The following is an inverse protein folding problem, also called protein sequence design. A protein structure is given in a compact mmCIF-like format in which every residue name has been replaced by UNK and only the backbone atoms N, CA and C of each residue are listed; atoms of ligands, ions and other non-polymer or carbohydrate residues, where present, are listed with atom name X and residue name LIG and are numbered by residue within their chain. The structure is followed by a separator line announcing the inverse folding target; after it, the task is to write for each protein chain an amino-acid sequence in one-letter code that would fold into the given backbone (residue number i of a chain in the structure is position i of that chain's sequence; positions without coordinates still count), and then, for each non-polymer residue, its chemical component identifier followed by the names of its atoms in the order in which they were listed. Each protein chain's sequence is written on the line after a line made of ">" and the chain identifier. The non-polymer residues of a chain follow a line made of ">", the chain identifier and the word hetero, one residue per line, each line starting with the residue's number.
data_IF_581703390508
#
_entry.id   IF_581703390508
#
_cell.length_a   1.000
_cell.length_b   1.000
_cell.length_c   1.000
_cell.angle_alpha   90.00
_cell.angle_beta   90.00
_cell.angle_gamma   90.00
#
_symmetry.space_group_name_H-M   'P 1'
#
loop_
_entity.id
_entity.type
_entity.pdbx_description
1 polymer ?
#
# COMPACT_ATOMS: atom_id res chain seq x y z
N UNK A 1 -21.71 14.83 8.56
CA UNK A 1 -20.72 13.16 7.94
C UNK A 1 -19.86 12.55 8.86
N UNK A 2 -20.13 11.48 9.23
CA UNK A 2 -19.35 10.88 10.38
C UNK A 2 -18.48 10.90 9.51
N UNK A 3 -17.10 11.14 9.95
CA UNK A 3 -15.79 10.94 9.58
C UNK A 3 -15.51 9.04 9.04
N UNK A 4 -15.99 8.46 9.90
CA UNK A 4 -16.13 6.98 9.67
C UNK A 4 -16.76 6.48 8.87
N UNK A 5 -17.24 6.84 8.06
CA UNK A 5 -17.96 6.31 6.63
C UNK A 5 -16.92 7.16 5.20
N UNK A 6 -15.86 7.96 5.67
CA UNK A 6 -15.12 8.22 4.85
C UNK A 6 -14.08 7.35 4.99
N UNK A 7 -13.02 6.62 5.90
CA UNK A 7 -12.00 6.01 6.08
C UNK A 7 -12.21 4.82 5.13
N UNK A 8 -13.46 4.07 5.37
CA UNK A 8 -13.33 2.52 4.53
C UNK A 8 -13.31 3.41 2.33
N UNK A 9 -13.81 4.38 2.33
CA UNK A 9 -13.06 4.46 0.96
C UNK A 9 -11.71 5.16 0.43
N UNK A 10 -11.75 5.58 1.72
CA UNK A 10 -10.04 5.93 1.78
C UNK A 10 -8.93 5.14 1.43
N UNK A 11 -9.24 4.21 2.49
CA UNK A 11 -8.41 3.10 2.23
C UNK A 11 -8.34 2.04 1.37
N UNK A 12 -9.60 2.06 0.51
CA UNK A 12 -9.77 1.29 -1.06
C UNK A 12 -8.83 2.08 -2.04
N UNK A 13 -9.20 2.81 -2.06
CA UNK A 13 -8.70 3.91 -2.97
C UNK A 13 -6.79 3.63 -2.52
N UNK A 14 -6.51 4.01 -0.95
CA UNK A 14 -4.99 3.95 -0.94
C UNK A 14 -4.15 2.10 -1.55
N UNK A 15 -5.12 1.80 -0.91
CA UNK A 15 -4.33 0.04 -1.26
C UNK A 15 -4.85 0.07 -3.00
N UNK A 16 -5.81 0.98 -3.95
CA UNK A 16 -5.99 -0.13 -5.20
C UNK A 16 -4.29 1.35 -5.99
N UNK A 17 -4.26 2.64 -5.12
CA UNK A 17 -3.32 3.28 -5.46
C UNK A 17 -1.68 2.63 -5.42
N UNK A 18 -1.38 1.83 -4.24
CA UNK A 18 -0.01 1.31 -4.33
C UNK A 18 0.08 0.02 -4.49
N UNK A 19 -1.15 -0.68 -5.12
CA UNK A 19 -1.27 -1.85 -6.00
C UNK A 19 -0.81 -1.00 -7.59
N UNK A 20 -1.50 -0.19 -7.82
CA UNK A 20 -0.85 0.19 -9.27
C UNK A 20 0.20 1.03 -9.36
N UNK A 21 0.93 1.52 -8.59
CA UNK A 21 2.14 2.41 -7.95
C UNK A 21 2.92 1.05 -7.84
N UNK A 22 2.76 -0.11 -7.39
CA UNK A 22 3.72 -1.03 -6.74
C UNK A 22 5.00 -1.09 -7.59
N UNK A 23 5.73 -1.17 -8.48
CA UNK A 23 7.07 -0.58 -9.01
C UNK A 23 7.35 0.61 -9.38
N UNK A 24 6.30 2.10 -9.34
CA UNK A 24 7.27 3.28 -8.85
C UNK A 24 7.72 3.14 -7.30
N UNK A 25 6.28 3.16 -6.32
CA UNK A 25 6.67 2.74 -4.91
C UNK A 25 8.22 2.26 -4.22
N UNK A 26 8.50 0.79 -5.19
CA UNK A 26 9.30 0.03 -4.86
C UNK A 26 10.74 0.65 -5.41
N UNK A 27 10.51 1.08 -6.45
CA UNK A 27 11.85 2.32 -6.90
C UNK A 27 12.08 3.46 -6.04
N UNK A 28 10.99 3.97 -5.35
CA UNK A 28 11.24 5.12 -4.58
C UNK A 28 12.09 4.61 -3.04
N UNK A 29 11.09 3.91 -2.70
CA UNK A 29 11.91 3.13 -1.42
C UNK A 29 13.28 2.65 -1.44
N UNK A 30 13.62 2.41 -2.43
CA UNK A 30 15.28 1.88 -2.68
C UNK A 30 15.96 3.13 -3.17
N UNK A 31 15.76 3.94 -4.01
CA UNK A 31 16.19 4.91 -4.21
C UNK A 31 16.62 5.90 -2.97
N UNK A 32 15.24 5.79 -2.04
CA UNK A 32 15.41 6.75 -0.52
C UNK A 32 16.33 6.18 0.35
N UNK A 33 16.91 4.90 0.39
CA UNK A 33 17.35 4.17 0.96
C UNK A 33 18.66 4.03 0.59
N UNK A 34 19.33 4.25 -0.27
CA UNK A 34 20.21 4.53 -1.39
C UNK A 34 20.98 5.79 -0.68
N UNK A 35 19.68 6.88 -0.80
CA UNK A 35 20.70 7.95 0.19
C UNK A 35 20.75 8.59 0.91
N UNK A 36 19.89 7.47 2.21
CA UNK A 36 20.17 7.80 3.58
C UNK A 36 21.21 6.59 3.98
N UNK A 37 21.32 5.74 3.33
CA UNK A 37 22.16 4.48 4.13
C UNK A 37 23.07 3.88 2.79
N UNK A 38 22.94 4.31 2.02
CA UNK A 38 24.22 3.77 0.64
C UNK A 38 23.85 2.49 0.12
N UNK A 39 24.37 2.07 -0.62
CA UNK A 39 24.09 0.86 -2.13
C UNK A 39 23.76 -0.78 -0.83
N UNK A 40 24.64 -0.90 -0.21
CA UNK A 40 24.54 -2.30 0.73
C UNK A 40 23.39 -2.52 1.46
N UNK A 41 23.02 -1.62 1.97
CA UNK A 41 21.52 -1.37 2.84
C UNK A 41 19.99 -1.39 1.91
N UNK A 42 20.48 -0.39 1.18
CA UNK A 42 18.92 -0.40 0.20
C UNK A 42 18.85 -1.83 -0.63
N UNK A 43 20.05 -2.40 -1.18
CA UNK A 43 19.57 -3.94 -2.03
C UNK A 43 19.20 -5.17 -1.14
N UNK A 44 19.75 -5.15 0.56
CA UNK A 44 19.25 -5.74 1.26
C UNK A 44 17.42 -5.61 1.72
N UNK A 45 17.62 -4.51 1.62
CA UNK A 45 16.29 -4.18 2.38
C UNK A 45 15.29 -4.34 1.19
N UNK A 46 15.48 -3.56 -0.15
CA UNK A 46 14.33 -3.48 -1.19
C UNK A 46 14.95 -4.97 -2.36
N UNK A 47 14.93 -5.96 -1.71
CA UNK A 47 15.19 -6.93 -3.47
C UNK A 47 14.40 -7.00 -4.13
N UNK A 48 14.88 -6.49 -5.56
CA UNK A 48 14.31 -5.85 -6.65
C UNK A 48 13.15 -7.08 -7.11
N UNK A 49 13.21 -8.29 -7.37
CA UNK A 49 12.47 -9.27 -7.60
C UNK A 49 10.96 -9.48 -6.55
N UNK A 50 10.99 -9.12 -5.14
CA UNK A 50 10.10 -9.21 -3.76
C UNK A 50 9.23 -8.40 -3.39
N UNK A 51 9.80 -6.96 -3.27
CA UNK A 51 9.55 -5.44 -3.08
C UNK A 51 8.42 -5.45 -3.84
N UNK A 52 7.66 -5.64 -5.20
CA UNK A 52 7.04 -5.38 -5.74
C UNK A 52 5.38 -6.01 -5.63
N UNK A 53 5.93 -7.30 -5.46
CA UNK A 53 5.00 -8.19 -4.51
C UNK A 53 4.75 -8.24 -3.21
N UNK A 54 5.48 -7.66 -2.75
CA UNK A 54 5.01 -7.52 -0.95
C UNK A 54 3.94 -6.09 -0.80
N UNK A 55 4.66 -5.16 -1.83
CA UNK A 55 3.22 -4.26 -2.09
C UNK A 55 2.25 -4.45 -2.85
N UNK A 56 2.20 -5.48 -4.00
CA UNK A 56 1.01 -5.55 -3.53
C UNK A 56 0.02 -5.97 -2.91
N UNK A 57 0.75 -7.30 -2.33
CA UNK A 57 -0.13 -8.13 -0.91
C UNK A 57 -0.32 -6.89 -0.05
N UNK A 58 -0.03 -5.66 0.27
CA UNK A 58 -0.14 -4.87 1.33
C UNK A 58 -1.10 -4.32 0.57
N UNK A 59 -1.12 -3.52 -0.56
CA UNK A 59 -2.30 -2.75 -0.97
C UNK A 59 -3.55 -3.56 -1.17
N UNK A 60 -3.47 -4.98 -1.25
CA UNK A 60 -4.63 -6.18 -1.54
C UNK A 60 -5.54 -5.48 -0.44
N UNK A 61 -4.62 -6.31 0.67
CA UNK A 61 -4.75 -6.27 1.89
C UNK A 61 -5.85 -4.40 2.27
N UNK A 62 -5.34 -3.42 1.87
CA UNK A 62 -5.87 -2.01 2.44
C UNK A 62 -7.30 -1.79 1.23
N UNK A 63 -6.98 -2.49 0.47
CA UNK A 63 -8.02 -2.90 -0.75
C UNK A 63 -9.49 -3.15 -0.12
N UNK A 64 -9.01 -4.49 0.13
CA UNK A 64 -10.23 -5.51 0.90
C UNK A 64 -10.39 -5.35 2.43
N UNK A 65 -9.75 -4.76 3.04
CA UNK A 65 -10.25 -4.05 4.48
C UNK A 65 -11.38 -2.91 4.14
N UNK A 66 -11.00 -1.67 3.10
CA UNK A 66 -11.27 -0.74 2.83
C UNK A 66 -12.90 -0.99 2.19
N UNK A 67 -13.08 -2.29 1.30
CA UNK A 67 -14.40 -2.78 0.64
C UNK A 67 -15.15 -3.37 1.87
N UNK A 68 -14.52 -4.10 2.70
CA UNK A 68 -15.34 -4.59 4.14
C UNK A 68 -15.73 -3.18 4.64
N UNK A 69 -15.07 -2.26 5.19
CA UNK A 69 -15.73 -1.26 6.02
C UNK A 69 -16.80 -0.51 5.10
N UNK A 70 -16.83 -0.06 3.69
CA UNK A 70 -17.83 0.14 3.08
C UNK A 70 -18.96 -0.86 3.12
N UNK A 71 -18.58 -2.32 2.83
CA UNK A 71 -20.11 -2.95 3.10
C UNK A 71 -20.65 -2.91 4.28
N UNK A 72 -19.51 -3.02 5.38
CA UNK A 72 -20.18 -2.99 7.06
C UNK A 72 -20.77 -2.10 7.47
N UNK A 73 -20.82 -0.61 6.33
CA UNK A 73 -21.19 0.38 6.81
C UNK A 73 -23.21 0.67 5.61
N UNK A 74 -22.78 0.31 4.42
CA UNK A 74 -23.53 -0.01 4.04
C UNK A 74 -24.80 -1.04 4.55
N UNK A 75 -24.49 -2.25 4.85
CA UNK A 75 -25.37 -3.36 5.69
C UNK A 75 -25.60 -3.28 7.16
N UNK A 76 -25.63 -1.97 7.57
CA UNK A 76 -25.33 -1.70 9.20
C UNK A 76 -25.38 -2.89 9.84
N UNK A 77 -24.33 -3.61 10.06
CA UNK A 77 -24.03 -4.81 10.85
C UNK A 77 -23.26 -4.42 11.91
#
# INVERSE_FOLDING_TARGET
>A
MNPEILIGPALALVGLILIFLRNATSRLFHAGLRLLYGEPLADDAVRDRSAPWHIFFVGGVFALFGAFLIFKNICNF
#
